data_IF_557847545180
#
_entry.id   IF_557847545180
#
_cell.length_a   1.000
_cell.length_b   1.000
_cell.length_c   1.000
_cell.angle_alpha   90.00
_cell.angle_beta   90.00
_cell.angle_gamma   90.00
#
_symmetry.space_group_name_H-M   'P 1'
#
loop_
_entity.id
_entity.type
_entity.pdbx_description
1 polymer ?
#
# COMPACT_ATOMS: atom_id res chain seq x y z
N UNK A 1 -1.90 17.03 -3.38
CA UNK A 1 -0.59 17.69 -3.48
C UNK A 1 -0.08 17.04 -4.45
N UNK A 2 0.21 15.60 -3.83
CA UNK A 2 1.59 14.78 -4.20
C UNK A 2 1.36 14.84 -5.71
N UNK A 3 0.42 14.16 -6.27
CA UNK A 3 -0.12 13.96 -7.56
C UNK A 3 0.18 15.09 -8.68
N UNK A 4 -0.57 16.48 -7.95
CA UNK A 4 0.03 17.56 -8.50
C UNK A 4 0.67 18.36 -9.24
N UNK A 5 1.97 17.74 -8.13
CA UNK A 5 3.79 18.08 -8.45
C UNK A 5 4.32 16.89 -9.27
N UNK A 6 3.50 15.68 -9.64
CA UNK A 6 4.31 15.16 -10.66
C UNK A 6 3.85 14.82 -11.72
N UNK A 7 2.56 15.02 -12.23
CA UNK A 7 1.32 14.57 -13.26
C UNK A 7 1.49 15.73 -14.09
N UNK A 8 1.92 15.26 -15.75
CA UNK A 8 1.52 16.64 -15.79
C UNK A 8 0.17 17.80 -16.20
N UNK A 9 0.46 18.70 -16.15
CA UNK A 9 -0.34 19.72 -15.83
C UNK A 9 -1.94 19.67 -16.82
N UNK A 10 -2.95 19.84 -16.36
CA UNK A 10 -4.18 19.65 -16.95
C UNK A 10 -4.48 18.02 -17.39
N UNK A 11 -3.36 17.17 -16.62
CA UNK A 11 -3.74 15.87 -17.27
C UNK A 11 -4.61 14.62 -16.31
N UNK A 12 -5.16 15.12 -15.29
CA UNK A 12 -5.63 14.70 -13.73
C UNK A 12 -6.58 14.20 -14.57
N UNK A 13 -7.42 13.20 -14.52
CA UNK A 13 -8.81 12.35 -14.95
C UNK A 13 -9.10 11.29 -13.15
N UNK A 14 -9.76 11.94 -12.29
CA UNK A 14 -9.95 11.07 -11.22
C UNK A 14 -11.00 10.36 -11.61
N UNK A 15 -10.85 8.65 -11.62
CA UNK A 15 -11.21 7.28 -11.45
C UNK A 15 -12.61 7.71 -10.64
N UNK A 16 -13.47 7.49 -10.69
CA UNK A 16 -14.96 7.35 -9.50
C UNK A 16 -14.28 8.42 -8.14
N UNK A 17 -14.02 9.52 -8.43
CA UNK A 17 -13.60 10.73 -7.55
C UNK A 17 -14.65 10.17 -6.32
N UNK A 18 -15.93 10.45 -6.35
CA UNK A 18 -17.01 10.01 -5.37
C UNK A 18 -17.20 8.67 -4.37
N UNK A 19 -16.32 7.83 -4.68
CA UNK A 19 -16.67 6.20 -4.13
C UNK A 19 -14.99 6.10 -3.39
N UNK A 20 -14.89 5.52 -2.73
CA UNK A 20 -13.92 4.68 -1.92
C UNK A 20 -12.84 6.10 -1.37
N UNK A 21 -12.93 6.97 -0.73
CA UNK A 21 -11.50 8.19 -1.43
C UNK A 21 -10.64 8.00 -0.30
N UNK A 22 -10.59 7.08 0.10
CA UNK A 22 -9.44 6.63 1.09
C UNK A 22 -8.00 5.93 -0.03
N UNK A 23 -8.88 5.41 -1.30
CA UNK A 23 -7.77 5.33 -2.18
C UNK A 23 -7.74 6.13 -3.66
N UNK A 24 -7.12 7.20 -4.07
CA UNK A 24 -7.28 7.80 -4.74
C UNK A 24 -6.73 7.02 -6.18
N UNK A 25 -7.61 7.00 -7.00
CA UNK A 25 -7.23 6.10 -8.73
C UNK A 25 -7.60 7.18 -9.46
N UNK A 26 -6.83 7.09 -10.68
CA UNK A 26 -6.97 8.67 -11.59
C UNK A 26 -5.53 8.09 -12.92
N UNK A 27 -6.36 8.53 -14.22
CA UNK A 27 -5.65 8.70 -15.45
C UNK A 27 -4.98 9.88 -15.33
N UNK A 28 -3.41 10.03 -15.97
CA UNK A 28 -2.78 11.09 -16.08
C UNK A 28 -1.42 10.61 -16.95
N UNK A 29 -1.27 11.76 -17.21
CA UNK A 29 -0.16 11.70 -18.27
C UNK A 29 1.93 12.30 -16.67
N UNK A 30 2.55 11.51 -17.32
CA UNK A 30 4.09 11.94 -16.64
C UNK A 30 4.80 12.00 -17.82
N UNK A 31 5.82 12.92 -18.19
CA UNK A 31 6.34 13.41 -19.02
C UNK A 31 5.81 13.25 -20.59
N UNK A 32 4.55 12.80 -20.77
CA UNK A 32 3.77 12.79 -21.84
C UNK A 32 3.79 11.53 -21.93
N UNK A 33 3.87 10.36 -20.84
CA UNK A 33 3.57 8.81 -20.83
C UNK A 33 2.17 8.63 -20.20
N UNK A 34 1.65 8.08 -20.45
CA UNK A 34 -0.26 7.88 -20.32
C UNK A 34 -0.54 6.79 -18.99
N UNK A 35 -0.70 6.67 -17.50
CA UNK A 35 -0.34 5.99 -16.78
C UNK A 35 -1.83 6.03 -16.22
N UNK A 36 -1.97 5.02 -15.38
CA UNK A 36 -3.25 4.88 -13.93
C UNK A 36 -2.25 4.94 -12.59
N UNK A 37 -3.19 5.60 -11.69
CA UNK A 37 -2.41 5.83 -10.77
C UNK A 37 -3.15 5.34 -9.49
N UNK A 38 -2.77 4.51 -8.59
CA UNK A 38 -3.34 4.13 -7.70
C UNK A 38 -2.82 4.70 -6.23
N UNK A 39 -3.45 5.53 -5.42
CA UNK A 39 -2.29 6.34 -4.20
C UNK A 39 -3.47 6.65 -3.15
N UNK A 40 -2.23 5.89 -1.64
CA UNK A 40 -3.14 6.53 -0.84
C UNK A 40 -3.03 7.68 -0.53
N UNK A 41 -3.92 8.39 0.61
CA UNK A 41 -4.33 9.95 0.70
C UNK A 41 -4.91 9.71 2.13
N UNK A 42 -4.36 10.66 3.22
CA UNK A 42 -4.07 11.24 4.60
C UNK A 42 -5.30 11.70 4.98
N UNK A 43 -6.24 11.97 3.91
CA UNK A 43 -7.34 13.18 4.82
C UNK A 43 -8.30 12.32 5.21
N UNK A 44 -9.41 12.01 6.37
CA UNK A 44 -10.44 11.72 6.48
C UNK A 44 -11.58 11.92 6.04
N UNK A 45 -12.18 11.30 5.64
CA UNK A 45 -13.40 10.90 4.40
C UNK A 45 -14.65 11.01 5.15
N UNK A 46 -15.49 11.84 5.05
CA UNK A 46 -17.18 11.78 5.41
C UNK A 46 -17.85 10.74 4.51
N UNK A 47 -18.42 9.57 4.70
CA UNK A 47 -19.02 8.79 3.58
C UNK A 47 -20.11 8.87 4.41
N UNK A 48 -20.99 9.14 3.71
CA UNK A 48 -22.97 8.67 3.19
C UNK A 48 -23.29 7.56 4.58
N UNK A 49 -22.83 6.50 4.66
CA UNK A 49 -23.25 5.28 4.87
C UNK A 49 -22.22 4.77 5.81
N UNK A 50 -21.19 5.22 5.82
CA UNK A 50 -19.90 4.32 6.95
C UNK A 50 -19.28 5.51 7.96
N UNK A 51 -19.78 6.53 8.40
CA UNK A 51 -19.31 7.77 8.74
C UNK A 51 -17.94 8.15 8.60
N UNK A 52 -17.13 8.15 9.77
CA UNK A 52 -15.63 8.91 9.34
C UNK A 52 -14.58 7.99 9.11
N UNK A 53 -14.35 7.77 7.84
CA UNK A 53 -12.90 7.15 7.12
C UNK A 53 -11.94 7.09 7.36
N UNK A 54 -10.73 6.93 7.95
CA UNK A 54 -9.37 7.24 8.30
C UNK A 54 -8.59 7.27 7.17
N UNK A 55 -7.82 8.40 6.72
CA UNK A 55 -6.81 8.52 5.80
C UNK A 55 -5.34 7.56 6.02
N UNK A 56 -5.23 6.84 5.09
CA UNK A 56 -4.12 5.56 5.02
C UNK A 56 -4.45 4.35 5.36
N UNK A 57 -5.79 4.01 5.52
CA UNK A 57 -6.70 2.98 5.75
C UNK A 57 -7.00 2.23 4.24
N UNK A 58 -7.18 1.16 3.90
CA UNK A 58 -8.19 0.49 3.08
C UNK A 58 -9.48 0.03 3.67
N UNK A 59 -10.72 0.94 3.05
CA UNK A 59 -11.68 0.15 3.17
C UNK A 59 -11.93 -0.92 1.68
N UNK A 60 -13.59 -1.20 2.38
CA UNK A 60 -13.69 -2.51 0.97
C UNK A 60 -14.21 -1.83 0.19
N UNK A 61 -14.53 -0.49 0.22
CA UNK A 61 -15.63 0.05 -0.79
C UNK A 61 -14.02 0.74 -1.78
N UNK A 62 -12.94 1.39 -0.93
CA UNK A 62 -11.78 2.06 -1.46
C UNK A 62 -10.82 0.86 -2.52
N UNK A 63 -10.91 -0.82 -1.69
CA UNK A 63 -10.32 -1.61 -2.22
C UNK A 63 -11.06 -2.30 -3.58
N UNK A 64 -12.42 -2.35 -3.67
CA UNK A 64 -13.05 -2.41 -4.93
C UNK A 64 -12.95 -1.63 -5.78
N UNK A 65 -12.76 -0.43 -5.53
CA UNK A 65 -12.52 0.67 -6.73
C UNK A 65 -10.86 0.75 -7.50
N UNK A 66 -10.10 0.24 -6.61
CA UNK A 66 -8.52 0.08 -6.58
C UNK A 66 -9.00 -1.55 -8.07
N UNK A 67 -9.15 -2.02 -7.44
CA UNK A 67 -9.66 -3.24 -8.26
C UNK A 67 -10.25 -3.41 -9.78
N UNK A 68 -11.19 -2.33 -9.94
CA UNK A 68 -11.86 -2.11 -11.10
C UNK A 68 -10.92 -1.58 -11.92
N UNK A 69 -10.44 -0.41 -11.29
CA UNK A 69 -9.37 0.73 -11.81
C UNK A 69 -8.00 -0.16 -11.92
N UNK A 70 -7.36 -1.17 -11.55
CA UNK A 70 -6.40 -1.84 -11.83
C UNK A 70 -6.92 -2.95 -13.65
N UNK A 71 -7.92 -3.97 -13.13
CA UNK A 71 -8.79 -4.52 -14.25
C UNK A 71 -8.89 -3.18 -15.55
N UNK A 72 -9.06 -2.11 -15.46
CA UNK A 72 -9.39 -1.11 -16.60
C UNK A 72 -8.06 -0.89 -17.05
N UNK A 73 -7.23 -0.09 -15.91
CA UNK A 73 -5.29 -0.57 -16.99
C UNK A 73 -5.29 -1.17 -17.65
N UNK A 74 -5.55 -2.37 -17.48
CA UNK A 74 -4.73 -3.61 -18.28
C UNK A 74 -6.06 -3.64 -19.15
N UNK A 75 -7.39 -3.45 -19.40
CA UNK A 75 -7.69 -3.29 -20.63
C UNK A 75 -7.03 -2.39 -21.40
N UNK A 76 -7.11 -1.53 -20.93
CA UNK A 76 -6.24 0.04 -22.16
C UNK A 76 -4.73 -0.46 -22.39
N UNK A 77 -3.95 -1.35 -21.52
CA UNK A 77 -2.76 -1.60 -21.49
C UNK A 77 -1.98 -0.57 -20.82
N UNK A 78 -2.50 0.87 -20.25
CA UNK A 78 -2.07 1.31 -19.09
C UNK A 78 -1.19 0.97 -17.86
N UNK A 79 0.13 1.60 -17.87
CA UNK A 79 1.26 1.03 -16.88
C UNK A 79 0.47 1.68 -15.60
N UNK A 80 1.00 0.85 -14.45
CA UNK A 80 0.10 1.54 -13.55
C UNK A 80 1.67 1.86 -12.68
N UNK A 81 1.01 3.60 -11.61
CA UNK A 81 1.92 3.47 -10.72
C UNK A 81 1.30 3.76 -9.35
N UNK A 82 1.74 2.52 -8.35
CA UNK A 82 1.41 2.89 -7.18
C UNK A 82 1.99 3.67 -5.96
N UNK A 83 1.26 4.53 -5.34
CA UNK A 83 1.93 5.64 -4.24
C UNK A 83 1.38 4.72 -3.14
N UNK A 84 2.28 4.32 -2.04
CA UNK A 84 1.80 3.40 -1.22
C UNK A 84 2.27 4.34 0.16
N UNK A 85 1.34 4.95 1.06
CA UNK A 85 1.33 5.52 2.02
C UNK A 85 0.44 4.77 3.41
N UNK A 86 0.31 3.47 3.49
CA UNK A 86 -0.91 2.38 3.73
C UNK A 86 -0.53 2.03 5.52
N UNK A 87 -1.33 2.02 6.15
CA UNK A 87 -1.24 1.66 7.51
C UNK A 87 -1.72 0.33 7.62
N UNK A 88 -3.03 -0.14 6.97
CA UNK A 88 -3.63 -1.35 6.47
C UNK A 88 -4.84 -1.35 5.76
N UNK A 89 -5.93 -2.39 6.24
CA UNK A 89 -7.14 -2.02 5.95
C UNK A 89 -8.03 -1.90 7.43
N UNK A 90 -8.69 -1.53 7.26
CA UNK A 90 -9.96 -1.55 8.24
C UNK A 90 -10.38 -2.28 9.13
N UNK A 91 -10.36 -2.60 10.30
CA UNK A 91 -10.62 -3.43 10.89
C UNK A 91 -11.64 -3.28 12.31
N UNK A 92 -12.34 -4.85 12.26
CA UNK A 92 -13.57 -4.89 13.51
C UNK A 92 -14.86 -5.44 12.61
N UNK A 93 -15.58 -5.57 13.68
CA UNK A 93 -17.21 -6.10 13.29
C UNK A 93 -17.87 -5.85 11.86
N UNK A 94 -17.85 -4.41 11.48
CA UNK A 94 -18.35 -3.87 10.63
C UNK A 94 -17.68 -4.16 9.37
N UNK A 95 -16.35 -4.09 9.25
CA UNK A 95 -15.61 -4.31 8.52
C UNK A 95 -15.45 -5.29 7.91
N UNK A 96 -15.40 -6.45 8.54
CA UNK A 96 -15.59 -8.36 8.69
C UNK A 96 -16.89 -8.17 7.73
N UNK A 97 -18.11 -7.85 8.69
CA UNK A 97 -19.21 -8.51 7.86
C UNK A 97 -19.39 -7.97 6.56
N UNK A 98 -19.00 -6.58 6.67
CA UNK A 98 -19.13 -5.91 5.07
C UNK A 98 -18.21 -6.76 3.98
N UNK A 99 -17.45 -7.74 4.22
CA UNK A 99 -16.68 -8.38 3.35
C UNK A 99 -15.67 -8.07 2.69
N UNK A 100 -14.46 -7.26 3.92
CA UNK A 100 -13.31 -6.51 3.38
C UNK A 100 -12.24 -7.43 2.88
N UNK A 101 -12.55 -8.68 3.71
CA UNK A 101 -11.21 -9.46 3.51
C UNK A 101 -11.74 -9.90 1.47
N UNK A 102 -12.58 -10.08 1.15
CA UNK A 102 -13.50 -10.16 -0.15
C UNK A 102 -12.88 -9.28 -1.13
N UNK A 103 -13.28 -7.85 -0.47
CA UNK A 103 -12.81 -6.74 -1.96
C UNK A 103 -11.25 -6.53 -1.35
N UNK A 104 -10.66 -7.25 -0.91
CA UNK A 104 -9.09 -7.08 -0.36
C UNK A 104 -8.52 -8.03 -1.15
N UNK A 105 -8.89 -9.38 -1.33
CA UNK A 105 -8.49 -10.42 -2.07
C UNK A 105 -8.80 -10.04 -3.53
N UNK A 106 -10.22 -9.57 -3.94
CA UNK A 106 -10.29 -9.07 -5.26
C UNK A 106 -8.91 -7.48 -5.64
N UNK A 107 -8.70 -7.11 -4.95
CA UNK A 107 -7.63 -5.72 -5.20
C UNK A 107 -6.71 -6.85 -5.64
N UNK A 108 -6.15 -7.81 -4.55
CA UNK A 108 -4.76 -8.20 -4.72
C UNK A 108 -4.91 -9.19 -5.68
N UNK A 109 -5.59 -9.96 -6.14
CA UNK A 109 -5.54 -10.83 -7.58
C UNK A 109 -5.69 -10.25 -8.84
N UNK A 110 -5.94 -8.82 -8.60
CA UNK A 110 -6.08 -7.75 -9.94
C UNK A 110 -4.55 -7.29 -10.52
N UNK A 111 -3.89 -7.17 -8.34
CA UNK A 111 -2.28 -6.80 -9.07
C UNK A 111 -1.41 -7.76 -9.14
N UNK A 112 -1.70 -9.22 -8.90
CA UNK A 112 -0.79 -10.37 -9.26
C UNK A 112 -1.18 -10.58 -10.34
N UNK A 113 -2.23 -10.51 -11.12
CA UNK A 113 -3.14 -10.99 -12.45
C UNK A 113 -2.46 -9.92 -13.57
N UNK A 114 -2.15 -8.70 -12.99
CA UNK A 114 -1.78 -7.47 -13.66
C UNK A 114 -0.58 -7.79 -14.85
N UNK A 115 -1.10 -7.77 -16.11
CA UNK A 115 0.34 -7.91 -17.08
C UNK A 115 1.02 -6.75 -17.11
N UNK A 116 0.05 -5.06 -17.48
CA UNK A 116 0.69 -3.88 -17.79
C UNK A 116 1.98 -3.64 -16.74
N UNK A 117 2.79 -2.96 -17.27
CA UNK A 117 3.92 -2.62 -16.51
C UNK A 117 3.34 -2.17 -15.01
N UNK A 118 4.10 -2.10 -13.58
CA UNK A 118 3.76 -1.68 -12.38
C UNK A 118 5.34 -0.97 -12.32
N UNK A 119 5.24 0.43 -11.22
CA UNK A 119 5.84 0.90 -10.73
C UNK A 119 5.40 1.44 -8.91
N UNK A 120 6.27 0.88 -8.12
CA UNK A 120 5.87 1.37 -6.42
C UNK A 120 6.96 2.49 -6.32
N UNK A 121 6.34 3.27 -5.26
CA UNK A 121 7.12 4.62 -5.00
C UNK A 121 6.54 4.53 -3.37
N UNK A 122 7.28 4.00 -2.26
CA UNK A 122 6.80 4.17 -1.11
C UNK A 122 6.99 5.47 -0.44
N UNK A 123 5.79 6.25 -0.05
CA UNK A 123 6.18 7.61 0.57
C UNK A 123 5.84 8.08 1.31
N UNK A 124 5.09 6.52 2.17
CA UNK A 124 5.28 7.21 3.70
C UNK A 124 5.36 5.31 4.19
N UNK A 125 4.08 4.98 4.69
CA UNK A 125 4.30 3.82 4.91
C UNK A 125 4.13 2.49 4.71
N UNK A 126 4.23 1.72 4.90
CA UNK A 126 4.01 0.81 3.26
C UNK A 126 3.88 -0.55 4.74
N UNK A 127 2.95 -0.81 5.07
CA UNK A 127 2.34 -2.28 6.13
C UNK A 127 1.45 -2.75 5.72
N UNK A 128 1.94 -4.29 6.46
CA UNK A 128 0.95 -5.50 6.23
C UNK A 128 0.50 -5.56 5.09
N UNK A 129 -1.04 -5.85 4.99
CA UNK A 129 -1.92 -6.70 3.93
C UNK A 129 -1.92 -5.14 2.62
N UNK A 130 -1.64 -4.08 3.59
CA UNK A 130 -1.35 -3.01 2.79
C UNK A 130 -0.63 -2.79 1.53
N UNK A 131 0.77 -3.60 2.06
CA UNK A 131 1.66 -3.54 1.05
C UNK A 131 1.30 -4.87 0.01
N UNK A 132 0.63 -5.53 0.33
CA UNK A 132 0.13 -6.01 -0.60
C UNK A 132 -0.53 -5.99 -1.98
N UNK A 133 -1.70 -4.99 -1.04
CA UNK A 133 -2.91 -4.38 -2.08
C UNK A 133 -3.02 -3.63 -3.01
N UNK A 134 -1.49 -2.85 -2.73
CA UNK A 134 -1.07 -1.53 -3.56
C UNK A 134 0.60 -2.18 -4.22
N UNK A 135 0.93 -3.29 -4.44
CA UNK A 135 1.84 -3.91 -5.13
C UNK A 135 2.94 -3.78 -4.74
N UNK A 136 3.49 -4.18 -3.37
CA UNK A 136 4.88 -4.25 -2.72
C UNK A 136 5.55 -5.44 -3.85
N UNK A 137 6.92 -5.52 -2.58
CA UNK A 137 8.15 -6.28 -3.80
C UNK A 137 7.36 -8.04 -4.35
N UNK A 138 6.57 -8.02 -3.66
CA UNK A 138 6.04 -10.06 -3.67
C UNK A 138 5.20 -9.56 -4.98
N UNK A 139 4.96 -8.64 -5.77
CA UNK A 139 3.71 -8.56 -6.72
C UNK A 139 5.12 -8.19 -7.86
N UNK A 140 5.93 -8.08 -8.17
CA UNK A 140 6.38 -8.13 -9.17
C UNK A 140 6.20 -7.10 -9.55
N UNK A 141 6.71 -4.80 -9.41
CA UNK A 141 6.42 -3.97 -9.87
C UNK A 141 7.96 -4.25 -10.83
N UNK A 142 8.17 -3.46 -11.68
CA UNK A 142 9.38 -3.46 -12.53
C UNK A 142 10.35 -2.55 -12.06
N UNK A 143 9.58 -1.89 -10.78
CA UNK A 143 10.86 -1.05 -10.04
C UNK A 143 9.67 -1.02 -8.58
N UNK A 144 10.39 -0.61 -7.37
CA UNK A 144 10.15 -0.35 -6.35
C UNK A 144 10.72 0.16 -5.97
N UNK A 145 10.50 2.06 -5.42
CA UNK A 145 11.65 2.85 -4.89
C UNK A 145 10.41 3.53 -3.67
N UNK A 146 11.50 3.84 -2.45
CA UNK A 146 11.09 4.69 -1.32
C UNK A 146 11.39 5.95 -1.39
N UNK A 147 11.27 6.75 -1.12
CA UNK A 147 11.33 7.97 -0.45
C UNK A 147 11.89 7.58 0.91
N UNK A 148 12.99 8.54 1.82
CA UNK A 148 13.69 8.57 2.83
C UNK A 148 12.97 8.15 3.86
N UNK A 149 11.91 9.27 4.40
CA UNK A 149 11.08 8.99 5.23
C UNK A 149 9.82 8.22 5.18
N UNK A 150 10.09 7.04 4.24
CA UNK A 150 9.56 5.86 4.75
C UNK A 150 9.65 4.83 5.32
N UNK A 151 8.62 3.68 5.85
CA UNK A 151 8.43 3.42 6.83
C UNK A 151 8.13 1.81 6.14
N UNK A 152 8.94 0.81 6.15
CA UNK A 152 8.40 -0.66 5.42
C UNK A 152 8.62 -1.58 6.28
N UNK A 153 7.67 -2.32 6.73
CA UNK A 153 7.32 -3.52 7.38
C UNK A 153 5.98 -4.18 7.55
N UNK A 154 5.79 -5.02 8.40
CA UNK A 154 5.26 -5.75 8.55
C UNK A 154 3.61 -5.38 9.76
N UNK A 155 3.85 -4.46 10.36
CA UNK A 155 3.01 -3.46 11.10
C UNK A 155 4.22 -2.44 11.79
N UNK A 156 3.04 -1.69 12.42
CA UNK A 156 4.23 -0.51 13.10
C UNK A 156 5.02 -1.01 14.74
N UNK A 157 6.04 -0.29 15.17
CA UNK A 157 6.55 -1.11 16.15
C UNK A 157 5.54 -0.75 17.58
N UNK A 158 5.03 -0.06 17.66
CA UNK A 158 3.81 0.45 18.53
C UNK A 158 2.77 -0.72 18.79
N UNK A 159 2.04 -0.96 17.30
CA UNK A 159 0.99 -1.86 17.56
C UNK A 159 1.50 -3.72 17.74
N UNK A 160 3.15 -4.04 17.41
CA UNK A 160 4.13 -5.10 17.50
C UNK A 160 4.07 -5.40 18.92
N UNK A 161 4.56 -4.20 19.35
CA UNK A 161 5.21 -4.15 21.24
C UNK A 161 3.96 -4.63 21.68
N UNK A 162 2.58 -3.69 21.66
CA UNK A 162 1.32 -3.80 22.41
C UNK A 162 0.93 -5.42 22.14
N UNK A 163 0.74 -5.97 21.07
CA UNK A 163 0.23 -7.31 20.96
C UNK A 163 0.83 -8.11 21.28
N UNK A 164 2.45 -7.63 21.34
CA UNK A 164 2.95 -9.17 22.01
C UNK A 164 2.90 -9.07 23.49
N UNK A 165 2.81 -7.86 24.11
CA UNK A 165 2.83 -7.62 25.86
C UNK A 165 1.63 -8.37 26.26
N UNK A 166 0.08 -7.68 24.81
CA UNK A 166 -0.95 -8.62 25.58
C UNK A 166 -1.39 -9.75 25.87
N UNK A 167 -0.35 -10.45 25.06
CA UNK A 167 -0.38 -11.62 24.93
C UNK A 167 0.93 -12.40 25.98
N UNK A 168 1.18 -12.17 26.34
CA UNK A 168 2.35 -12.45 27.27
C UNK A 168 1.24 -12.00 28.83
N UNK A 169 1.12 -11.02 28.71
CA UNK A 169 0.25 -10.56 30.35
C UNK A 169 -0.83 -11.54 30.41
N UNK A 170 -1.70 -12.16 29.12
CA UNK A 170 -2.81 -12.73 28.91
C UNK A 170 -2.23 -14.36 29.74
N UNK A 171 -0.85 -14.82 29.05
CA UNK A 171 -0.30 -15.73 29.27
C UNK A 171 0.26 -15.89 30.94
N UNK A 172 0.31 -14.84 31.51
CA UNK A 172 0.58 -14.37 32.70
C UNK A 172 -0.54 -14.85 34.33
N UNK A 173 -1.71 -14.79 33.68
CA UNK A 173 -2.70 -14.73 34.10
C UNK A 173 -2.95 -16.39 34.04
N UNK A 174 -3.01 -17.09 33.15
CA UNK A 174 -2.88 -18.98 32.72
C UNK A 174 -2.17 -19.76 33.35
N UNK A 175 -0.53 -19.33 33.85
CA UNK A 175 -0.32 -20.07 34.49
C UNK A 175 1.58 -19.96 34.98
N UNK A 176 2.20 -20.32 36.20
CA UNK A 176 3.81 -20.73 36.51
C UNK A 176 5.30 -20.08 36.23
N UNK A 177 4.87 -18.46 35.21
CA UNK A 177 6.22 -18.08 35.62
C UNK A 177 5.68 -16.68 35.60
N UNK A 178 5.54 -15.94 36.53
CA UNK A 178 5.34 -14.35 36.83
C UNK A 178 6.24 -13.85 36.09
N UNK A 179 6.51 -13.37 35.01
CA UNK A 179 7.38 -12.54 34.40
C UNK A 179 7.23 -11.54 35.44
N UNK A 180 7.93 -10.87 36.22
CA UNK A 180 7.78 -9.23 36.60
C UNK A 180 7.29 -7.97 35.68
N UNK A 181 6.51 -6.91 36.17
CA UNK A 181 6.39 -5.91 35.76
C UNK A 181 7.21 -5.52 34.88
N UNK A 182 8.66 -5.19 34.83
CA UNK A 182 9.85 -4.86 34.98
C UNK A 182 9.95 -5.60 33.86
N UNK A 183 10.45 -6.79 33.62
CA UNK A 183 10.74 -7.93 32.79
C UNK A 183 9.87 -7.79 31.71
N UNK A 184 8.41 -7.37 31.48
CA UNK A 184 7.34 -7.20 30.63
C UNK A 184 7.94 -5.92 29.98
N UNK A 185 8.12 -4.84 31.17
CA UNK A 185 8.30 -3.40 30.17
C UNK A 185 9.97 -3.67 29.20
N UNK A 186 10.43 -4.41 29.90
CA UNK A 186 12.49 -4.58 29.39
C UNK A 186 12.21 -4.95 28.08
N UNK A 187 11.24 -6.20 27.96
CA UNK A 187 10.97 -7.05 27.01
C UNK A 187 9.79 -5.93 25.53
N UNK A 188 9.19 -5.47 26.04
CA UNK A 188 8.37 -4.58 25.39
C UNK A 188 9.03 -3.39 24.80
N UNK A 189 10.37 -2.69 25.24
CA UNK A 189 10.90 -1.75 24.95
C UNK A 189 12.44 -2.77 23.70
N UNK A 190 12.68 -3.80 24.20
CA UNK A 190 13.35 -4.50 23.25
C UNK A 190 12.57 -4.73 22.13
N UNK A 191 11.50 -5.61 22.29
CA UNK A 191 11.02 -5.61 20.99
C UNK A 191 10.42 -4.16 19.57
N UNK A 192 9.96 -3.64 20.75
CA UNK A 192 9.77 -1.88 19.89
C UNK A 192 11.28 -1.00 19.37
N UNK A 193 12.50 -1.71 20.00
CA UNK A 193 13.80 -1.07 19.49
C UNK A 193 13.60 -1.74 18.40
N UNK A 194 13.46 -3.84 18.34
CA UNK A 194 13.74 -3.78 17.47
C UNK A 194 12.97 -3.54 15.80
N UNK A 195 12.02 -3.19 16.21
CA UNK A 195 10.57 -3.20 15.19
C UNK A 195 11.39 -1.60 14.53
N UNK A 196 11.30 -0.92 15.21
CA UNK A 196 12.02 0.61 14.83
C UNK A 196 12.90 0.56 13.73
N UNK A 197 13.70 -0.40 13.87
CA UNK A 197 15.18 -0.64 13.14
C UNK A 197 14.76 -1.28 11.81
N UNK A 198 14.03 -2.19 12.40
CA UNK A 198 13.65 -3.32 10.71
C UNK A 198 12.53 -2.53 10.24
N UNK A 199 11.90 -1.48 10.48
CA UNK A 199 11.00 -0.68 9.75
C UNK A 199 11.53 0.35 8.61
N UNK A 200 12.81 0.92 9.31
CA UNK A 200 13.55 2.16 8.23
C UNK A 200 13.58 1.42 7.34
N UNK A 201 13.77 2.70 6.00
CA UNK A 201 13.77 1.64 4.69
C UNK A 201 14.78 1.83 4.55
N UNK A 202 15.76 2.09 5.14
CA UNK A 202 17.32 1.34 4.80
C UNK A 202 17.37 0.09 5.40
N UNK A 203 16.97 -0.49 5.94
CA UNK A 203 17.05 -1.65 6.71
C UNK A 203 16.78 -2.62 5.85
N UNK A 204 15.37 -2.41 4.58
CA UNK A 204 14.75 -3.08 3.85
C UNK A 204 15.54 -2.82 2.27
N UNK A 205 16.09 -1.42 2.06
CA UNK A 205 17.11 -1.02 0.85
C UNK A 205 18.15 -2.44 1.11
N UNK A 206 19.04 -2.09 2.41
CA UNK A 206 19.86 -3.11 2.72
C UNK A 206 20.03 -4.72 1.98
N UNK A 207 18.76 -4.97 1.74
CA UNK A 207 18.28 -6.46 0.90
C UNK A 207 17.41 -6.59 0.32
N UNK A 208 17.76 -5.68 -0.46
CA UNK A 208 16.39 -5.93 -1.90
C UNK A 208 15.23 -5.49 -1.85
N UNK A 209 14.36 -5.32 -0.59
CA UNK A 209 13.25 -5.04 -0.70
C UNK A 209 12.90 -4.26 -1.51
N UNK A 210 13.48 -2.85 -2.02
CA UNK A 210 13.43 -1.70 -2.92
C UNK A 210 14.90 -1.87 -3.87
N UNK A 211 14.37 -1.03 -4.87
CA UNK A 211 15.20 -1.30 -5.68
C UNK A 211 16.34 0.29 -5.64
N UNK A 212 15.90 1.31 -4.96
CA UNK A 212 16.75 2.68 -4.77
C UNK A 212 15.90 3.46 -3.60
N UNK A 213 16.34 4.34 -2.86
CA UNK A 213 15.80 5.82 -2.20
C UNK A 213 16.25 6.50 -2.73
N UNK A 214 14.72 7.65 -2.95
CA UNK A 214 15.38 8.44 -3.83
C UNK A 214 14.76 9.84 -3.32
N UNK A 215 14.87 11.11 -3.34
CA UNK A 215 14.44 12.01 -2.69
C UNK A 215 13.34 12.72 -3.31
N UNK A 216 12.03 12.86 -2.89
CA UNK A 216 10.90 13.27 -2.82
C UNK A 216 10.87 14.45 -4.27
N UNK A 217 11.53 15.32 -4.18
CA UNK A 217 11.59 16.45 -5.02
C UNK A 217 12.34 15.58 -6.76
N UNK A 218 13.15 14.38 -6.68
CA UNK A 218 13.02 13.66 -7.93
C UNK A 218 12.24 12.75 -8.65
N UNK A 219 11.09 12.82 -7.67
CA UNK A 219 10.05 11.73 -8.13
C UNK A 219 9.34 11.77 -9.30
N UNK A 220 9.46 12.77 -9.93
CA UNK A 220 9.02 13.13 -11.20
C UNK A 220 9.66 12.58 -12.36
N UNK A 221 11.39 13.58 -12.18
CA UNK A 221 12.14 12.68 -13.45
C UNK A 221 12.44 11.25 -13.50
N UNK A 222 12.77 10.73 -11.88
CA UNK A 222 13.27 9.21 -12.14
C UNK A 222 11.82 8.51 -12.70
N UNK A 223 10.29 8.85 -12.33
CA UNK A 223 9.10 8.34 -13.04
C UNK A 223 9.40 8.44 -14.70
N UNK A 224 9.55 9.51 -15.01
CA UNK A 224 9.70 9.73 -16.83
C UNK A 224 10.49 8.76 -16.84
N UNK A 225 11.75 8.39 -16.87
CA UNK A 225 13.02 7.61 -17.12
C UNK A 225 12.33 5.95 -17.01
N UNK A 226 12.20 5.62 -15.75
CA UNK A 226 11.43 4.18 -15.47
C UNK A 226 10.15 4.06 -16.38
N UNK A 227 9.39 5.05 -16.96
CA UNK A 227 8.57 5.44 -18.00
C UNK A 227 9.00 5.22 -19.31
N UNK A 228 9.76 5.84 -19.85
CA UNK A 228 10.71 5.32 -20.85
C UNK A 228 11.46 3.88 -20.88
N UNK A 229 11.72 3.09 -19.89
CA UNK A 229 12.23 1.72 -20.00
C UNK A 229 10.77 0.84 -19.56
N UNK A 230 9.45 0.97 -19.07
CA UNK A 230 8.64 -0.16 -19.22
C UNK A 230 7.63 0.17 -20.14
N UNK A 231 7.49 1.23 -20.77
CA UNK A 231 6.35 1.55 -22.29
C UNK A 231 6.85 1.15 -23.15
N UNK A 232 7.89 0.02 -23.29
CA UNK A 232 8.06 -0.81 -24.58
C UNK A 232 7.06 -2.07 -24.71
N UNK A 233 6.96 -2.61 -26.24
CA UNK A 233 5.90 -3.36 -26.31
C UNK A 233 5.70 -4.46 -25.84
N UNK A 234 4.60 -4.40 -25.14
CA UNK A 234 4.28 -5.53 -23.99
C UNK A 234 4.32 -6.76 -24.69
N UNK A 235 4.74 -7.92 -24.20
CA UNK A 235 4.27 -9.85 -24.32
C UNK A 235 3.31 -9.42 -24.66
N UNK A 236 2.28 -10.47 -25.67
CA UNK A 236 1.46 -10.60 -25.92
C UNK A 236 0.61 -11.80 -24.99
N UNK A 237 0.92 -11.02 -23.63
CA UNK A 237 -0.02 -12.05 -22.79
C UNK A 237 -1.54 -11.60 -22.13
N UNK A 238 -1.89 -12.49 -22.17
CA UNK A 238 -3.73 -12.38 -22.08
C UNK A 238 -4.06 -12.06 -20.35
N UNK A 239 -4.58 -11.10 -20.09
CA UNK A 239 -4.76 -10.69 -19.20
C UNK A 239 -6.28 -11.70 -18.18
N UNK A 240 -5.85 -12.34 -17.22
CA UNK A 240 -6.69 -13.08 -16.26
C UNK A 240 -6.65 -13.22 -15.00
N UNK A 241 -7.89 -12.30 -14.66
CA UNK A 241 -8.40 -12.25 -13.13
C UNK A 241 -7.93 -13.45 -12.04
N UNK A 242 -7.89 -14.78 -12.37
CA UNK A 242 -8.21 -15.99 -12.15
C UNK A 242 -9.62 -16.09 -11.39
N UNK A 243 -9.88 -17.05 -10.30
CA UNK A 243 -11.17 -17.03 -9.93
C UNK A 243 -11.47 -15.88 -8.73
N UNK A 244 -12.29 -15.00 -9.18
CA UNK A 244 -12.28 -13.96 -8.30
C UNK A 244 -13.75 -14.65 -7.25
N UNK A 245 -13.26 -14.27 -6.42
CA UNK A 245 -14.69 -13.81 -5.02
C UNK A 245 -15.25 -12.87 -5.24
N UNK A 246 -16.58 -13.61 -5.09
CA UNK A 246 -17.72 -12.30 -6.00
C UNK A 246 -18.45 -12.41 -4.26
#
# INVERSE_FOLDING_TARGET
DLLASIIDAGSLDEYKADYGKTLVTTYARIGGHSVGIVANQRHQVRTKRAGIQMGGVIYADSADKAARFVMDCNQTGLPIIFFQDVTGFMVGRDAEQSGIIRSGAKLVSAVSNSIVPKITIVVGGSFGAGNYALCGKAYDPRFILAWPNARYAVMGAAQASDTVFSVLAKSRDRGDKKASPEELEQLRAKVKETYEEQTDIRYGAARGWLDAIIQPHETRDVLVELLGYVSRPMPRARFHMGVVQV
#
